data_IF_218886392828
#
_entry.id   IF_218886392828
#
_cell.length_a   1.000
_cell.length_b   1.000
_cell.length_c   1.000
_cell.angle_alpha   90.00
_cell.angle_beta   90.00
_cell.angle_gamma   90.00
#
_symmetry.space_group_name_H-M   'P 1'
#
loop_
_entity.id
_entity.type
_entity.pdbx_description
1 polymer ?
#
# COMPACT_ATOMS: atom_id res chain seq x y z
N UNK A 1 46.82 17.18 -44.72
CA UNK A 1 46.09 17.01 -46.55
C UNK A 1 45.05 17.21 -46.77
N UNK A 2 44.56 18.41 -47.11
CA UNK A 2 43.09 18.46 -47.46
C UNK A 2 42.08 18.35 -46.77
N UNK A 3 41.27 19.31 -45.95
CA UNK A 3 40.53 20.51 -46.22
C UNK A 3 39.03 20.59 -47.08
N UNK A 4 38.15 21.38 -46.65
CA UNK A 4 37.18 21.72 -47.21
C UNK A 4 35.59 21.29 -47.56
N UNK A 5 35.01 21.99 -47.33
CA UNK A 5 33.88 22.86 -46.64
C UNK A 5 32.45 22.81 -46.51
N UNK A 6 32.04 22.86 -45.70
CA UNK A 6 31.40 24.57 -45.71
C UNK A 6 30.35 24.93 -46.80
N UNK A 7 28.96 25.10 -45.91
CA UNK A 7 27.75 25.77 -46.74
C UNK A 7 26.61 25.41 -46.81
N UNK A 8 25.19 25.48 -45.93
CA UNK A 8 25.23 27.24 -45.47
C UNK A 8 23.67 26.96 -45.89
N UNK A 9 22.35 27.62 -45.18
CA UNK A 9 21.51 28.10 -46.13
C UNK A 9 20.36 27.30 -45.10
N UNK A 10 19.41 27.99 -44.66
CA UNK A 10 17.60 28.42 -44.57
C UNK A 10 18.06 29.25 -45.84
N UNK A 11 16.76 29.52 -46.18
CA UNK A 11 15.61 30.28 -45.53
C UNK A 11 13.98 29.96 -45.68
N UNK A 12 13.13 30.56 -44.88
CA UNK A 12 11.88 30.84 -44.81
C UNK A 12 11.11 30.75 -46.45
N UNK A 13 10.17 30.17 -46.13
CA UNK A 13 8.59 31.17 -46.97
C UNK A 13 7.56 31.01 -46.52
N UNK A 14 6.76 31.34 -46.23
CA UNK A 14 4.80 31.75 -45.73
C UNK A 14 4.51 31.22 -47.32
N UNK A 15 3.52 30.89 -47.58
CA UNK A 15 2.02 30.71 -48.87
C UNK A 15 0.78 30.74 -47.49
N UNK A 16 -0.42 31.75 -47.73
CA UNK A 16 -1.58 31.92 -47.56
C UNK A 16 -2.71 31.25 -48.00
N UNK A 17 -3.68 30.77 -47.92
CA UNK A 17 -4.78 30.02 -48.75
C UNK A 17 -5.66 29.86 -47.72
N UNK A 18 -6.83 31.04 -47.94
CA UNK A 18 -8.08 31.10 -47.79
C UNK A 18 -9.09 29.92 -48.08
N UNK A 19 -10.33 29.47 -47.46
CA UNK A 19 -10.97 28.81 -48.10
C UNK A 19 -11.94 28.22 -46.97
N UNK A 20 -13.74 29.49 -47.19
CA UNK A 20 -14.97 29.54 -46.63
C UNK A 20 -15.41 28.93 -46.57
N UNK A 21 -16.45 28.83 -44.91
CA UNK A 21 -17.62 27.39 -44.92
C UNK A 21 -18.12 27.99 -43.50
N UNK A 22 -19.40 28.85 -43.66
CA UNK A 22 -20.25 29.11 -42.40
C UNK A 22 -21.04 28.32 -41.74
N UNK A 23 -21.03 28.19 -40.97
CA UNK A 23 -22.19 27.06 -40.18
C UNK A 23 -22.41 27.67 -38.45
N UNK A 24 -23.55 28.45 -38.41
CA UNK A 24 -23.97 29.26 -37.87
C UNK A 24 -24.32 28.43 -35.75
N UNK A 25 -23.89 29.49 -34.83
CA UNK A 25 -24.24 28.81 -33.59
C UNK A 25 -25.63 29.56 -33.34
N UNK A 26 -26.19 29.28 -32.22
CA UNK A 26 -26.85 29.62 -31.60
C UNK A 26 -26.00 30.20 -30.04
N UNK A 27 -25.99 31.61 -29.76
CA UNK A 27 -25.91 32.33 -28.04
C UNK A 27 -26.81 32.09 -27.11
N UNK A 28 -26.71 31.79 -25.79
CA UNK A 28 -28.18 32.48 -25.32
C UNK A 28 -28.03 31.74 -23.82
N UNK A 29 -27.65 31.50 -22.54
CA UNK A 29 -27.86 32.45 -22.03
C UNK A 29 -27.22 32.35 -20.77
N UNK A 30 -26.78 33.61 -20.07
CA UNK A 30 -27.04 34.03 -18.58
C UNK A 30 -26.73 33.27 -17.90
N UNK A 31 -25.39 33.43 -16.66
CA UNK A 31 -25.50 33.13 -15.73
C UNK A 31 -26.21 33.53 -14.32
N UNK A 32 -27.10 32.30 -13.70
CA UNK A 32 -26.97 32.20 -12.44
C UNK A 32 -26.27 32.70 -11.49
N UNK A 33 -25.81 32.80 -10.08
CA UNK A 33 -25.13 33.01 -9.00
C UNK A 33 -24.90 31.15 -8.58
N UNK A 34 -23.77 30.43 -8.87
CA UNK A 34 -23.27 29.36 -8.46
C UNK A 34 -23.58 29.06 -6.74
N UNK A 35 -24.94 28.06 -6.75
CA UNK A 35 -24.31 27.31 -5.24
C UNK A 35 -23.36 26.82 -5.15
N UNK A 36 -23.36 26.29 -3.68
CA UNK A 36 -22.33 26.21 -3.02
C UNK A 36 -22.19 24.58 -3.78
N UNK A 37 -20.72 23.88 -4.16
CA UNK A 37 -20.48 22.74 -4.19
C UNK A 37 -21.07 21.77 -4.02
N UNK A 38 -22.12 20.93 -4.70
CA UNK A 38 -22.14 19.40 -3.51
C UNK A 38 -21.18 18.21 -3.72
N UNK A 39 -20.85 18.50 -2.60
CA UNK A 39 -19.98 17.41 -2.22
C UNK A 39 -21.07 15.96 -2.40
N UNK A 40 -20.17 15.17 -3.54
CA UNK A 40 -20.94 13.69 -3.91
C UNK A 40 -21.04 13.00 -2.64
N UNK A 41 -21.69 12.20 -2.08
CA UNK A 41 -21.87 11.12 -0.78
C UNK A 41 -21.09 10.20 -1.83
N UNK A 42 -20.66 9.61 -1.05
CA UNK A 42 -19.59 8.59 -1.43
C UNK A 42 -20.52 7.40 -1.66
N UNK A 43 -20.88 6.63 -2.59
CA UNK A 43 -21.93 5.47 -3.01
C UNK A 43 -20.76 4.27 -2.36
N UNK A 44 -21.46 4.06 -1.07
CA UNK A 44 -21.44 2.68 -0.87
C UNK A 44 -21.93 1.50 -1.93
N UNK A 45 -20.78 0.67 -1.93
CA UNK A 45 -20.66 -0.09 -2.89
C UNK A 45 -21.23 -1.86 -1.69
N UNK A 46 -22.49 -2.60 -2.44
CA UNK A 46 -23.29 -3.59 -1.83
C UNK A 46 -22.16 -4.27 -1.53
N UNK A 47 -20.52 -4.67 -2.03
CA UNK A 47 -19.81 -5.26 -2.10
C UNK A 47 -18.62 -5.51 -0.89
N UNK A 48 -18.74 -4.03 -0.30
CA UNK A 48 -17.59 -4.31 0.67
C UNK A 48 -18.54 -4.03 2.30
N UNK A 49 -19.48 -4.88 2.92
CA UNK A 49 -19.75 -5.47 4.28
C UNK A 49 -20.20 -4.46 4.72
N UNK A 50 -21.53 -3.73 4.22
CA UNK A 50 -22.31 -2.84 4.64
C UNK A 50 -22.83 -3.20 5.70
N UNK A 51 -22.69 -2.13 6.32
CA UNK A 51 -23.32 -2.17 7.70
C UNK A 51 -24.86 -3.05 7.86
N UNK A 52 -24.72 -4.02 8.73
CA UNK A 52 -25.77 -5.18 9.18
C UNK A 52 -26.96 -3.77 8.49
N UNK A 53 -28.11 -4.83 7.77
CA UNK A 53 -29.20 -4.27 7.60
C UNK A 53 -29.65 -3.99 9.30
N UNK A 54 -30.10 -2.54 9.81
CA UNK A 54 -31.11 -2.48 11.07
C UNK A 54 -32.18 -3.89 10.92
N UNK A 55 -31.75 -4.48 12.57
CA UNK A 55 -32.88 -5.42 12.84
C UNK A 55 -34.15 -4.85 12.70
N UNK A 56 -35.33 -6.07 12.40
CA UNK A 56 -36.30 -5.55 11.81
C UNK A 56 -36.73 -4.63 13.41
N UNK A 57 -36.29 -4.26 14.47
CA UNK A 57 -36.72 -3.36 15.56
C UNK A 57 -36.46 -2.15 15.37
N UNK A 58 -35.68 -1.63 14.39
CA UNK A 58 -35.14 -0.69 13.82
C UNK A 58 -36.14 0.02 12.60
N UNK A 59 -36.86 -0.33 12.20
CA UNK A 59 -38.12 -0.02 11.49
C UNK A 59 -38.74 0.98 11.87
N UNK A 60 -39.33 2.01 11.47
CA UNK A 60 -40.31 3.27 12.19
C UNK A 60 -41.14 2.77 12.20
N UNK A 61 -41.74 2.87 13.36
CA UNK A 61 -43.32 2.02 13.47
C UNK A 61 -44.25 2.22 12.19
N UNK A 62 -45.12 1.30 12.02
CA UNK A 62 -46.66 1.92 11.59
C UNK A 62 -47.31 2.73 11.88
N UNK A 63 -47.74 4.01 11.41
CA UNK A 63 -48.23 4.39 12.20
C UNK A 63 -49.86 4.14 12.38
N UNK A 64 -50.41 4.25 13.50
CA UNK A 64 -51.56 4.01 14.01
C UNK A 64 -52.68 4.68 12.88
N UNK A 65 -53.62 3.45 12.96
CA UNK A 65 -55.05 3.75 12.13
C UNK A 65 -55.87 4.06 13.47
N UNK A 66 -56.22 5.46 13.47
CA UNK A 66 -57.11 6.50 14.78
C UNK A 66 -58.02 6.73 14.27
N UNK A 67 -59.16 6.76 14.42
CA UNK A 67 -60.32 7.67 14.30
C UNK A 67 -60.25 9.47 14.15
N UNK A 68 -60.84 10.07 13.22
CA UNK A 68 -60.63 11.46 13.36
C UNK A 68 -61.07 12.00 14.55
N UNK A 69 -61.97 11.52 15.14
CA UNK A 69 -61.76 12.39 15.95
C UNK A 69 -60.85 12.19 17.61
N UNK A 70 -60.08 11.13 17.61
CA UNK A 70 -58.89 10.78 18.41
C UNK A 70 -57.62 11.27 18.01
N UNK A 71 -57.06 11.19 16.47
CA UNK A 71 -56.25 12.27 16.21
C UNK A 71 -56.80 13.61 16.18
N UNK A 72 -57.99 14.34 16.44
CA UNK A 72 -58.06 15.66 16.56
C UNK A 72 -57.52 15.65 17.99
N UNK A 73 -58.27 14.89 18.79
CA UNK A 73 -58.13 14.99 20.28
C UNK A 73 -56.24 15.32 20.47
N UNK A 74 -55.34 14.58 20.18
CA UNK A 74 -54.14 14.64 19.88
C UNK A 74 -53.26 15.86 19.39
N UNK A 75 -53.87 16.76 18.88
CA UNK A 75 -53.25 17.52 18.50
C UNK A 75 -52.78 18.64 19.19
N UNK A 76 -53.23 18.54 20.22
CA UNK A 76 -52.86 19.74 21.41
C UNK A 76 -51.42 19.10 21.88
N UNK A 77 -51.26 17.70 22.54
CA UNK A 77 -50.28 16.72 22.85
C UNK A 77 -49.14 16.82 21.87
N UNK A 78 -49.87 16.64 20.51
CA UNK A 78 -47.99 16.21 19.50
C UNK A 78 -48.27 18.22 19.33
N UNK A 79 -48.33 19.26 19.40
CA UNK A 79 -47.76 20.65 19.36
C UNK A 79 -47.11 20.78 20.78
N UNK A 80 -47.41 20.25 21.90
CA UNK A 80 -46.01 20.34 23.04
C UNK A 80 -45.12 18.98 22.78
N UNK A 81 -44.87 18.29 21.52
CA UNK A 81 -44.13 17.57 21.52
C UNK A 81 -44.47 16.43 22.53
N UNK A 82 -45.77 15.71 23.49
CA UNK A 82 -46.15 15.14 24.79
C UNK A 82 -46.61 13.73 23.71
N UNK A 83 -46.83 13.87 22.31
CA UNK A 83 -47.23 12.21 22.17
C UNK A 83 -46.00 11.24 21.98
N UNK A 84 -46.26 9.76 21.54
CA UNK A 84 -45.37 9.07 21.08
C UNK A 84 -45.14 9.17 19.86
N UNK A 85 -44.07 7.97 19.70
CA UNK A 85 -43.79 8.09 18.12
C UNK A 85 -44.31 7.55 16.99
N UNK A 86 -45.28 6.34 17.33
CA UNK A 86 -46.70 6.02 16.91
C UNK A 86 -47.98 7.17 16.72
N UNK A 87 -48.09 8.00 17.49
CA UNK A 87 -49.22 8.82 17.72
C UNK A 87 -48.96 9.81 17.14
N UNK A 88 -47.52 10.28 17.03
CA UNK A 88 -47.22 11.19 16.22
C UNK A 88 -46.83 11.42 14.92
N UNK A 89 -46.54 10.40 14.34
CA UNK A 89 -46.41 9.29 12.70
C UNK A 89 -48.14 9.61 12.32
N UNK A 90 -48.81 8.74 13.13
CA UNK A 90 -50.05 9.02 12.95
C UNK A 90 -51.15 10.30 12.64
N UNK A 91 -50.96 11.08 13.66
CA UNK A 91 -51.07 12.71 13.51
C UNK A 91 -50.46 13.33 12.43
N UNK A 92 -49.54 13.21 11.63
CA UNK A 92 -48.72 13.28 10.92
C UNK A 92 -49.27 13.25 9.29
N UNK A 93 -49.85 12.18 9.19
CA UNK A 93 -50.60 11.11 8.66
C UNK A 93 -51.36 11.92 8.20
N UNK A 94 -52.42 12.17 9.01
CA UNK A 94 -53.74 12.33 8.77
C UNK A 94 -53.80 14.37 8.68
N UNK A 95 -52.46 14.88 9.18
CA UNK A 95 -52.39 16.10 8.66
C UNK A 95 -52.43 16.50 6.89
N UNK A 96 -51.51 15.57 6.73
CA UNK A 96 -51.97 15.99 4.81
C UNK A 96 -52.88 15.28 4.18
N UNK A 97 -53.92 14.71 4.59
CA UNK A 97 -54.82 14.72 4.35
C UNK A 97 -56.70 15.35 4.68
N UNK A 98 -56.64 16.05 6.12
CA UNK A 98 -57.09 16.61 6.77
C UNK A 98 -57.07 18.21 6.95
N UNK A 99 -57.33 18.88 6.31
CA UNK A 99 -56.89 20.35 5.93
C UNK A 99 -57.73 21.11 7.02
N UNK A 100 -58.97 20.73 7.91
CA UNK A 100 -59.39 21.71 9.14
C UNK A 100 -58.79 20.80 10.44
N UNK A 101 -57.85 20.12 10.45
CA UNK A 101 -57.11 19.37 11.55
C UNK A 101 -55.62 20.27 11.22
N UNK A 102 -54.94 20.46 10.24
CA UNK A 102 -53.61 20.57 9.97
C UNK A 102 -53.60 22.28 10.17
N UNK A 103 -55.11 23.07 9.96
CA UNK A 103 -55.34 24.53 10.38
C UNK A 103 -55.12 24.91 12.33
N UNK A 104 -55.69 24.29 12.72
CA UNK A 104 -55.85 23.80 13.77
C UNK A 104 -54.63 23.41 14.56
N UNK A 105 -53.88 22.20 14.25
CA UNK A 105 -52.35 22.20 14.26
C UNK A 105 -51.42 23.20 14.25
N UNK A 106 -51.76 23.84 13.03
CA UNK A 106 -50.62 25.21 12.73
C UNK A 106 -51.21 25.93 14.01
N UNK A 107 -52.28 26.61 14.35
CA UNK A 107 -53.03 27.63 15.70
C UNK A 107 -52.40 27.08 16.56
N UNK A 108 -52.00 25.57 17.11
CA UNK A 108 -51.71 25.24 18.58
C UNK A 108 -50.30 25.21 18.52
N UNK A 109 -49.79 25.36 17.12
CA UNK A 109 -48.00 25.21 16.95
C UNK A 109 -47.45 26.79 17.68
N UNK A 110 -48.61 27.61 16.91
CA UNK A 110 -48.03 28.97 17.21
C UNK A 110 -48.41 29.51 18.76
N UNK A 111 -49.19 28.68 19.20
CA UNK A 111 -49.59 29.17 20.46
C UNK A 111 -48.63 28.22 21.02
N UNK A 112 -48.57 27.06 21.29
CA UNK A 112 -47.15 26.98 22.42
C UNK A 112 -46.12 27.24 21.47
N UNK A 113 -45.59 28.19 20.50
CA UNK A 113 -44.48 29.17 20.34
C UNK A 113 -44.35 30.04 21.14
N UNK A 114 -45.56 30.78 21.70
CA UNK A 114 -45.73 32.20 22.36
C UNK A 114 -45.16 31.79 24.14
N UNK A 115 -45.48 30.63 23.87
CA UNK A 115 -45.51 29.67 25.82
C UNK A 115 -43.50 29.80 25.96
N UNK A 116 -43.09 29.25 24.86
CA UNK A 116 -41.12 28.89 24.35
C UNK A 116 -40.76 30.19 24.37
N UNK A 117 -39.87 30.70 25.89
CA UNK A 117 -38.93 31.86 25.27
C UNK A 117 -38.18 31.70 23.83
N UNK A 118 -38.46 32.88 22.91
CA UNK A 118 -37.47 32.34 21.72
C UNK A 118 -35.99 32.49 21.73
N UNK A 119 -35.68 31.03 21.75
CA UNK A 119 -34.81 30.01 22.31
C UNK A 119 -33.69 30.96 20.64
N UNK A 120 -32.07 31.85 20.68
CA UNK A 120 -31.40 32.38 19.86
C UNK A 120 -30.95 31.55 19.09
N UNK A 121 -31.60 31.93 17.88
CA UNK A 121 -31.30 31.14 16.77
C UNK A 121 -29.75 30.93 16.56
N UNK A 122 -29.16 31.96 17.14
CA UNK A 122 -27.50 31.98 17.49
C UNK A 122 -27.14 30.85 17.97
N UNK A 123 -26.26 30.28 16.90
CA UNK A 123 -25.48 28.89 17.68
C UNK A 123 -24.69 28.79 18.28
N UNK A 124 -24.37 28.15 19.36
CA UNK A 124 -23.55 28.65 20.50
C UNK A 124 -21.91 28.44 20.14
N UNK A 125 -21.38 29.69 19.71
CA UNK A 125 -19.83 29.44 19.17
C UNK A 125 -18.94 28.57 19.57
N UNK A 126 -18.82 27.86 21.09
CA UNK A 126 -18.32 26.60 20.75
C UNK A 126 -19.00 25.37 20.60
N UNK A 127 -20.17 25.16 19.76
CA UNK A 127 -21.01 23.91 19.56
C UNK A 127 -20.10 23.30 18.37
N UNK A 128 -19.54 24.09 17.77
CA UNK A 128 -18.65 23.85 16.63
C UNK A 128 -17.25 22.80 17.06
N UNK A 129 -16.61 23.58 17.41
CA UNK A 129 -15.08 23.15 18.66
C UNK A 129 -16.02 21.47 20.03
N UNK A 130 -16.82 21.55 20.49
CA UNK A 130 -17.62 20.58 21.04
C UNK A 130 -18.14 19.39 20.03
N UNK A 131 -18.23 19.74 18.83
CA UNK A 131 -18.45 18.59 17.67
C UNK A 131 -17.74 17.81 17.12
N UNK A 132 -16.78 18.44 16.84
CA UNK A 132 -15.03 18.58 16.38
C UNK A 132 -14.13 17.48 17.74
N UNK A 133 -14.67 17.86 18.80
CA UNK A 133 -14.11 17.37 19.88
C UNK A 133 -14.55 15.74 19.76
N UNK A 134 -16.23 16.01 20.17
CA UNK A 134 -16.69 14.28 20.22
C UNK A 134 -16.32 13.56 19.33
N UNK A 135 -16.18 13.90 17.60
CA UNK A 135 -15.64 13.77 16.60
C UNK A 135 -14.64 12.91 16.46
N UNK A 136 -13.39 13.49 16.92
CA UNK A 136 -12.38 13.60 16.76
C UNK A 136 -11.99 12.76 18.34
N UNK A 137 -12.62 12.35 18.81
CA UNK A 137 -12.66 11.29 20.45
C UNK A 137 -13.28 10.32 20.33
N UNK A 138 -14.21 10.12 18.69
CA UNK A 138 -14.72 8.66 18.53
C UNK A 138 -13.90 8.27 17.26
N UNK A 139 -13.28 9.26 16.70
CA UNK A 139 -12.19 8.78 15.24
C UNK A 139 -11.06 8.01 15.81
N UNK A 140 -10.06 7.11 15.75
CA UNK A 140 -8.61 6.76 15.77
C UNK A 140 -8.30 7.78 15.59
N UNK A 141 -7.10 8.14 16.21
CA UNK A 141 -6.57 9.46 15.96
C UNK A 141 -5.42 9.49 14.88
N UNK A 142 -5.43 8.10 13.94
CA UNK A 142 -4.60 7.72 12.78
C UNK A 142 -5.76 6.36 11.58
N UNK A 143 -5.64 6.73 10.75
CA UNK A 143 -6.11 5.75 10.13
C UNK A 143 -5.29 4.27 10.01
N UNK A 144 -6.17 3.21 10.28
CA UNK A 144 -4.93 1.92 10.88
C UNK A 144 -4.35 1.58 9.29
N UNK A 145 -3.15 1.47 9.60
CA UNK A 145 -2.19 0.61 8.30
C UNK A 145 -2.50 -0.29 8.76
N UNK A 146 -2.95 -1.29 7.56
CA UNK A 146 -2.73 -2.86 7.99
C UNK A 146 -1.93 -3.33 8.01
N UNK A 147 -1.76 -4.59 8.99
CA UNK A 147 -0.78 -5.15 9.61
C UNK A 147 0.74 -5.37 8.52
N UNK A 148 -0.16 -5.93 7.84
CA UNK A 148 0.76 -6.09 6.85
C UNK A 148 1.69 -4.89 5.46
N UNK A 149 1.37 -3.96 5.85
CA UNK A 149 2.15 -2.97 5.33
C UNK A 149 2.91 -2.36 6.58
N UNK A 150 2.81 -2.63 8.02
CA UNK A 150 3.53 -1.78 9.08
C UNK A 150 4.71 -2.21 8.57
N UNK A 151 5.34 -2.91 8.19
CA UNK A 151 7.02 -3.19 8.28
C UNK A 151 7.41 -1.42 7.42
N UNK A 152 7.02 -1.91 6.24
CA UNK A 152 7.78 -0.95 5.15
C UNK A 152 7.05 0.21 6.04
N UNK A 153 5.88 1.02 6.69
CA UNK A 153 5.95 2.43 7.40
C UNK A 153 6.88 2.30 7.96
N UNK A 154 7.04 1.12 9.08
CA UNK A 154 8.62 1.32 10.06
C UNK A 154 9.97 1.81 9.45
N UNK A 155 9.88 0.55 8.15
CA UNK A 155 11.66 0.92 8.07
C UNK A 155 11.81 2.04 6.89
N UNK A 156 10.80 2.37 6.26
CA UNK A 156 10.99 3.72 5.84
C UNK A 156 10.70 5.30 6.85
N UNK A 157 10.52 4.87 7.71
CA UNK A 157 10.29 6.16 8.93
C UNK A 157 12.00 5.95 9.39
N UNK A 158 12.49 4.40 9.82
CA UNK A 158 13.87 4.33 10.59
C UNK A 158 14.67 5.08 9.45
N UNK A 159 14.80 4.66 7.77
CA UNK A 159 15.73 5.42 6.90
C UNK A 159 15.62 7.05 6.83
N UNK A 160 14.38 7.36 6.76
CA UNK A 160 14.15 8.63 6.81
C UNK A 160 14.71 9.39 8.01
N UNK A 161 14.62 8.55 9.30
CA UNK A 161 15.26 9.32 10.25
C UNK A 161 17.02 9.13 9.81
N UNK A 162 17.74 8.48 9.70
CA UNK A 162 18.79 8.08 9.50
C UNK A 162 19.52 9.13 8.24
N UNK A 163 18.78 9.47 7.29
CA UNK A 163 18.75 10.34 5.98
C UNK A 163 18.27 11.77 6.45
N UNK A 164 17.61 12.27 7.80
CA UNK A 164 17.28 13.52 8.48
C UNK A 164 18.98 13.82 9.39
N UNK A 165 19.63 12.78 10.03
CA UNK A 165 20.70 13.07 10.81
C UNK A 165 22.21 13.48 10.32
N UNK A 166 22.13 12.70 8.66
CA UNK A 166 23.33 12.68 8.21
C UNK A 166 23.63 14.43 7.74
N UNK A 167 24.62 14.79 7.11
CA UNK A 167 24.86 15.85 6.59
C UNK A 167 25.15 16.07 4.89
N UNK A 168 25.33 17.29 4.50
CA UNK A 168 25.30 17.16 3.37
C UNK A 168 26.45 16.49 2.43
N UNK A 169 27.36 16.50 2.98
CA UNK A 169 29.11 15.74 1.77
C UNK A 169 28.46 13.89 2.30
N UNK A 170 27.95 13.56 3.26
CA UNK A 170 27.78 12.18 3.60
C UNK A 170 26.57 11.46 2.42
N UNK A 171 25.73 12.76 1.92
CA UNK A 171 25.11 12.30 0.09
C UNK A 171 25.84 11.60 -0.69
N UNK A 172 26.80 11.89 -0.52
CA UNK A 172 27.92 11.66 -1.72
C UNK A 172 28.53 10.47 -1.34
N UNK A 173 28.56 9.90 -0.08
CA UNK A 173 29.49 9.16 0.58
C UNK A 173 29.54 7.61 -0.46
N UNK A 174 30.09 6.71 -0.66
CA UNK A 174 30.23 5.89 -1.69
C UNK A 174 29.67 4.68 -0.76
N UNK A 175 28.26 3.80 -1.48
CA UNK A 175 27.84 3.34 -0.62
C UNK A 175 28.21 1.82 -2.09
N UNK A 176 28.22 0.49 -1.39
CA UNK A 176 28.75 -0.55 -2.34
C UNK A 176 27.22 -1.36 -2.06
N UNK A 177 26.24 -1.31 -2.89
CA UNK A 177 25.08 -1.88 -3.35
C UNK A 177 26.02 -3.88 -3.88
N UNK A 178 25.22 -4.90 -3.40
CA UNK A 178 25.30 -5.97 -3.21
C UNK A 178 24.48 -6.88 -3.74
N UNK A 179 24.53 -7.82 -4.24
CA UNK A 179 23.21 -8.98 -4.78
C UNK A 179 24.24 -10.60 -4.92
N UNK A 180 23.18 -11.65 -4.98
CA UNK A 180 23.49 -12.67 -6.09
C UNK A 180 23.19 -12.72 -7.20
N UNK A 181 23.47 -12.58 -8.63
CA UNK A 181 23.20 -12.63 -9.79
C UNK A 181 22.65 -14.50 -10.47
N UNK A 182 22.67 -15.27 -9.25
CA UNK A 182 22.49 -16.46 -9.35
C UNK A 182 23.02 -17.44 -9.60
N UNK A 183 24.28 -16.84 -10.15
CA UNK A 183 25.91 -17.71 -10.00
C UNK A 183 26.63 -17.63 -8.90
N UNK A 184 26.93 -16.36 -9.31
CA UNK A 184 28.53 -15.47 -8.23
C UNK A 184 27.72 -13.95 -7.98
N UNK A 185 28.42 -13.54 -6.42
CA UNK A 185 28.22 -12.28 -6.11
C UNK A 185 28.06 -11.09 -6.86
N UNK A 186 27.61 -10.16 -6.94
CA UNK A 186 28.20 -8.96 -7.78
C UNK A 186 27.75 -7.69 -6.81
N UNK A 187 28.28 -6.56 -7.30
CA UNK A 187 28.11 -5.55 -6.76
C UNK A 187 28.40 -4.17 -7.79
N UNK A 188 27.43 -3.19 -7.21
CA UNK A 188 27.77 -1.79 -7.97
C UNK A 188 27.98 -0.97 -6.86
N UNK A 189 28.68 0.22 -7.38
CA UNK A 189 28.88 1.26 -6.48
C UNK A 189 28.02 2.49 -6.72
N UNK A 190 27.93 3.28 -6.02
CA UNK A 190 26.66 4.15 -6.40
C UNK A 190 27.25 4.88 -4.69
N UNK A 191 25.89 6.26 -4.29
CA UNK A 191 26.23 7.19 -3.32
C UNK A 191 24.83 6.78 -2.02
N UNK A 192 25.11 7.31 -1.46
CA UNK A 192 24.10 7.50 -0.36
C UNK A 192 22.37 8.03 -1.37
N UNK A 193 22.86 8.78 -2.47
CA UNK A 193 21.62 9.63 -2.92
C UNK A 193 21.21 8.88 -3.92
N UNK A 194 22.03 7.74 -4.56
CA UNK A 194 22.23 6.89 -5.57
C UNK A 194 21.19 5.47 -5.11
N UNK A 195 21.37 5.02 -3.88
CA UNK A 195 20.63 4.20 -3.00
C UNK A 195 19.08 4.97 -2.94
N UNK A 196 18.81 5.79 -2.32
CA UNK A 196 17.55 6.41 -2.21
C UNK A 196 16.82 6.60 -3.92
N UNK A 197 17.50 6.84 -4.55
CA UNK A 197 17.24 6.83 -5.81
C UNK A 197 16.07 5.29 -6.44
N UNK A 198 17.57 4.29 -6.70
CA UNK A 198 17.45 3.09 -6.36
C UNK A 198 15.70 3.01 -5.84
N UNK A 199 15.53 2.86 -4.28
CA UNK A 199 14.58 2.67 -3.69
C UNK A 199 13.00 3.39 -4.35
N UNK A 200 13.28 4.71 -4.60
CA UNK A 200 12.35 5.60 -5.22
C UNK A 200 11.68 4.86 -6.77
N UNK A 201 12.78 4.09 -6.99
CA UNK A 201 12.63 3.65 -8.63
C UNK A 201 12.01 2.49 -8.63
N UNK A 202 12.55 1.69 -7.52
CA UNK A 202 11.90 0.35 -7.46
C UNK A 202 10.10 0.30 -6.76
N UNK A 203 10.18 1.12 -5.91
CA UNK A 203 8.85 1.51 -5.26
C UNK A 203 7.62 1.95 -5.91
N UNK A 204 8.42 2.26 -6.99
CA UNK A 204 7.20 2.64 -7.83
C UNK A 204 6.64 1.10 -8.90
N UNK A 205 6.90 0.20 -8.66
CA UNK A 205 6.23 -0.95 -8.96
C UNK A 205 5.46 -0.79 -8.10
N UNK A 206 5.01 -1.05 -6.80
CA UNK A 206 4.03 -0.81 -5.64
C UNK A 206 3.10 0.25 -6.06
N UNK A 207 3.84 1.55 -6.38
CA UNK A 207 3.03 2.66 -6.67
C UNK A 207 2.18 2.49 -7.97
N UNK A 208 2.83 1.60 -9.10
CA UNK A 208 1.88 1.17 -10.24
C UNK A 208 0.44 0.51 -10.27
N UNK A 209 1.24 -0.55 -10.02
CA UNK A 209 -0.35 -1.69 -9.34
C UNK A 209 -1.41 -1.02 -8.63
N UNK A 210 -0.92 0.13 -7.61
CA UNK A 210 -1.62 1.26 -6.32
C UNK A 210 -2.64 1.84 -7.69
N UNK A 211 -2.12 2.25 -9.18
CA UNK A 211 -2.70 3.46 -10.09
C UNK A 211 -2.11 4.38 -9.90
N UNK A 212 -0.92 4.96 -9.05
CA UNK A 212 -0.52 5.91 -8.07
C UNK A 212 0.65 6.52 -9.42
N UNK A 213 1.11 7.43 -9.66
CA UNK A 213 1.45 7.93 -10.64
C UNK A 213 3.14 7.59 -10.18
N UNK A 214 3.63 6.84 -11.41
CA UNK A 214 5.41 6.16 -11.42
C UNK A 214 6.16 7.20 -11.80
N UNK A 215 7.12 7.48 -10.61
CA UNK A 215 8.75 8.12 -10.92
C UNK A 215 8.85 8.32 -12.05
N UNK A 216 9.08 6.63 -13.04
CA UNK A 216 9.85 6.91 -14.05
C UNK A 216 9.24 6.96 -15.15
N UNK A 217 7.60 7.47 -15.18
CA UNK A 217 6.68 7.33 -15.98
C UNK A 217 6.05 6.35 -17.12
N UNK A 218 6.41 7.02 -18.23
CA UNK A 218 5.62 5.92 -19.30
C UNK A 218 6.97 4.73 -19.73
N UNK A 219 8.02 5.83 -19.24
CA UNK A 219 9.82 4.89 -19.35
C UNK A 219 9.94 3.89 -18.99
N UNK A 220 9.55 3.17 -17.51
CA UNK A 220 9.44 2.50 -16.56
C UNK A 220 9.58 0.88 -17.27
N UNK A 221 10.87 0.67 -16.84
CA UNK A 221 11.15 -0.95 -16.66
C UNK A 221 10.32 -1.56 -16.14
N UNK A 222 10.36 -3.17 -16.53
CA UNK A 222 8.97 -3.76 -15.29
C UNK A 222 9.75 -4.32 -14.63
N UNK A 223 11.51 -4.70 -14.18
CA UNK A 223 12.11 -4.90 -13.13
C UNK A 223 12.93 -4.40 -12.18
N UNK A 224 13.13 -4.30 -11.21
CA UNK A 224 14.12 -3.90 -10.02
C UNK A 224 14.81 -2.79 -10.56
N UNK A 225 16.15 -3.85 -11.60
CA UNK A 225 17.09 -3.86 -12.09
C UNK A 225 17.09 -2.60 -13.38
N UNK A 226 15.97 -3.05 -14.24
CA UNK A 226 15.44 -2.05 -15.26
C UNK A 226 15.48 -0.70 -14.85
N UNK A 227 14.52 -0.69 -13.85
CA UNK A 227 13.86 0.66 -13.12
C UNK A 227 14.69 1.46 -12.56
N UNK A 228 16.31 0.75 -11.94
CA UNK A 228 17.34 1.40 -11.44
C UNK A 228 17.80 1.87 -12.31
N UNK A 229 18.29 1.27 -13.54
CA UNK A 229 19.40 1.70 -14.66
C UNK A 229 18.75 2.69 -15.34
N UNK A 230 17.63 2.78 -15.77
CA UNK A 230 16.46 4.12 -16.75
C UNK A 230 16.65 5.31 -15.43
N UNK A 231 16.57 5.11 -14.28
CA UNK A 231 16.85 6.33 -13.39
C UNK A 231 17.87 7.01 -13.44
N UNK A 232 18.87 5.84 -13.44
CA UNK A 232 20.21 6.57 -13.03
C UNK A 232 20.74 7.39 -14.26
N UNK A 233 19.93 6.52 -15.63
CA UNK A 233 19.99 6.96 -17.16
C UNK A 233 19.77 8.48 -17.71
N UNK A 234 18.41 8.40 -16.96
CA UNK A 234 17.56 9.79 -17.04
C UNK A 234 17.92 11.06 -16.24
N UNK A 235 19.20 10.66 -15.26
CA UNK A 235 19.57 12.08 -14.38
C UNK A 235 20.74 12.16 -15.20
N UNK A 236 20.26 13.72 -15.84
CA UNK A 236 21.41 14.50 -16.28
C UNK A 236 23.05 14.28 -15.28
N UNK A 237 22.66 14.07 -14.24
CA UNK A 237 23.44 14.42 -12.66
C UNK A 237 23.66 13.53 -11.79
N UNK A 238 24.74 13.07 -11.25
CA UNK A 238 24.41 12.12 -9.74
C UNK A 238 23.22 11.99 -8.98
N UNK A 239 22.41 11.52 -8.45
CA UNK A 239 21.16 12.05 -7.19
C UNK A 239 22.12 12.42 -6.24
N UNK A 240 21.27 13.58 -5.95
CA UNK A 240 21.82 14.58 -4.64
C UNK A 240 20.34 14.53 -3.59
N UNK A 241 20.84 14.83 -2.49
CA UNK A 241 20.09 14.91 -1.44
C UNK A 241 18.34 15.53 -1.79
N UNK A 242 18.36 16.10 -2.64
CA UNK A 242 16.61 16.48 -3.51
C UNK A 242 16.02 15.24 -3.58
N UNK A 243 16.50 14.09 -3.72
CA UNK A 243 15.72 12.78 -4.57
C UNK A 243 15.45 12.59 -2.73
N UNK A 244 15.79 12.61 -1.30
CA UNK A 244 14.95 12.08 -0.18
C UNK A 244 13.44 13.06 -0.81
N UNK A 245 13.11 13.68 -0.56
CA UNK A 245 12.08 14.36 -0.96
C UNK A 245 10.94 13.70 -1.66
N UNK A 246 10.74 13.61 -3.01
CA UNK A 246 10.02 12.45 -3.86
C UNK A 246 9.92 10.91 -3.04
N UNK A 247 11.30 10.40 -2.54
CA UNK A 247 11.03 9.22 -2.17
C UNK A 247 10.24 9.19 -0.89
N UNK A 248 10.21 10.05 -0.25
CA UNK A 248 9.07 9.60 1.45
C UNK A 248 8.10 10.43 0.93
N UNK A 249 7.98 11.22 0.07
CA UNK A 249 6.92 11.28 -0.48
C UNK A 249 5.92 10.49 -1.01
N UNK A 250 6.32 9.38 -1.88
CA UNK A 250 6.11 8.29 -2.69
C UNK A 250 5.75 7.24 -1.10
N UNK A 251 6.72 6.72 -0.69
CA UNK A 251 6.63 5.94 0.63
C UNK A 251 4.84 6.14 1.51
N UNK A 252 5.04 7.52 1.86
CA UNK A 252 3.85 8.10 2.48
C UNK A 252 2.53 8.27 1.73
N UNK A 253 2.86 7.93 0.11
CA UNK A 253 1.29 7.90 -0.42
C UNK A 253 1.05 6.37 -0.29
N UNK A 254 1.91 5.33 -0.61
CA UNK A 254 1.60 4.23 -0.51
C UNK A 254 1.13 3.95 0.19
N UNK A 255 1.59 3.89 1.62
CA UNK A 255 1.07 3.66 2.95
C UNK A 255 -0.12 4.58 3.53
N UNK A 256 -0.52 5.51 2.90
CA UNK A 256 -2.00 5.92 2.88
C UNK A 256 -2.38 5.99 1.58
N UNK A 257 -2.73 5.10 0.71
CA UNK A 257 -3.25 4.45 -0.62
C UNK A 257 -3.43 3.05 0.20
N UNK A 258 -2.60 2.34 0.94
CA UNK A 258 -3.05 0.66 1.57
C UNK A 258 -4.07 0.55 2.36
N UNK A 259 -4.16 1.90 3.26
CA UNK A 259 -4.65 2.16 4.71
C UNK A 259 -6.11 2.18 4.19
N UNK A 260 -6.34 3.44 2.91
CA UNK A 260 -7.64 3.43 2.67
C UNK A 260 -8.33 2.86 2.00
N UNK A 261 -7.74 1.67 0.99
CA UNK A 261 -8.34 0.47 0.28
C UNK A 261 -8.46 -0.30 1.29
N UNK A 262 -8.25 -0.68 2.46
CA UNK A 262 -8.53 -1.73 3.48
C UNK A 262 -7.62 -2.92 3.27
N UNK A 263 -7.96 -4.42 3.85
CA UNK A 263 -7.72 -5.39 4.08
C UNK A 263 -7.58 -5.88 2.69
N UNK A 264 -8.68 -5.69 1.72
CA UNK A 264 -8.68 -6.28 0.23
C UNK A 264 -7.57 -6.50 -0.31
N UNK A 265 -7.28 -5.02 -0.35
CA UNK A 265 -6.02 -5.28 -1.57
C UNK A 265 -5.05 -5.53 -1.21
N UNK A 266 -4.42 -6.26 -0.43
CA UNK A 266 -3.13 -7.26 0.09
C UNK A 266 -3.37 -8.34 -0.99
N UNK A 267 -4.05 -8.32 -2.01
CA UNK A 267 -3.90 -9.84 -2.72
C UNK A 267 -3.95 -9.08 -4.30
N UNK A 268 -3.59 -7.80 -4.61
CA UNK A 268 -3.65 -7.25 -5.65
C UNK A 268 -2.07 -7.98 -6.46
N UNK A 269 -1.72 -7.90 -7.40
CA UNK A 269 -0.69 -9.04 -7.76
C UNK A 269 0.26 -7.07 -8.09
N UNK A 270 1.80 -7.19 -7.64
CA UNK A 270 2.55 -6.35 -7.98
C UNK A 270 3.43 -7.35 -9.01
N UNK A 271 3.63 -6.68 -10.39
CA UNK A 271 4.85 -7.40 -11.08
C UNK A 271 6.07 -6.49 -11.04
N UNK A 272 7.19 -7.94 -11.24
CA UNK A 272 8.50 -7.42 -10.82
C UNK A 272 9.10 -7.78 -11.93
N UNK A 273 8.54 -7.96 -12.81
CA UNK A 273 8.85 -8.77 -14.40
C UNK A 273 8.36 -10.23 -14.67
N UNK A 274 9.75 -11.20 -14.44
CA UNK A 274 9.44 -12.12 -14.33
C UNK A 274 8.46 -12.84 -13.73
N UNK A 275 8.40 -12.31 -12.61
CA UNK A 275 7.18 -12.84 -11.85
C UNK A 275 6.23 -11.69 -10.89
N UNK A 276 5.43 -12.01 -10.07
CA UNK A 276 4.69 -11.34 -9.21
C UNK A 276 4.22 -11.80 -7.68
N UNK A 277 4.05 -10.76 -7.17
CA UNK A 277 3.75 -11.10 -5.69
C UNK A 277 2.82 -10.39 -5.36
N UNK A 278 1.55 -10.75 -4.20
CA UNK A 278 0.44 -10.17 -3.88
C UNK A 278 1.05 -8.70 -2.96
N UNK A 279 0.23 -7.79 -3.26
CA UNK A 279 0.51 -7.01 -2.42
C UNK A 279 1.07 -6.88 -1.45
N UNK A 280 0.31 -7.50 -0.48
CA UNK A 280 1.16 -7.58 0.97
C UNK A 280 2.88 -8.13 1.11
N UNK A 281 2.79 -9.22 0.45
CA UNK A 281 4.15 -9.77 -0.16
C UNK A 281 4.89 -8.35 -0.59
N UNK A 282 4.85 -8.14 -1.29
CA UNK A 282 4.89 -6.86 -2.30
C UNK A 282 5.57 -5.50 -1.34
N UNK A 283 4.83 -5.31 -0.06
CA UNK A 283 5.06 -4.33 0.81
C UNK A 283 5.84 -4.94 1.54
N UNK A 284 6.06 -6.42 2.22
CA UNK A 284 6.98 -6.78 2.69
C UNK A 284 8.68 -6.70 2.17
N UNK A 285 8.58 -6.82 1.13
CA UNK A 285 9.63 -7.30 -0.19
C UNK A 285 10.55 -5.63 -0.26
N UNK A 286 9.73 -4.58 -0.11
CA UNK A 286 10.18 -3.76 0.18
C UNK A 286 10.29 -2.80 1.28
N UNK A 287 10.00 -3.69 2.32
CA UNK A 287 10.47 -3.13 3.76
C UNK A 287 11.53 -3.11 3.62
N UNK A 288 11.93 -4.95 3.57
CA UNK A 288 13.19 -5.77 3.45
C UNK A 288 14.22 -4.96 2.41
N UNK A 289 14.10 -4.29 1.44
CA UNK A 289 14.88 -4.12 0.53
C UNK A 289 15.22 -2.61 1.40
N UNK A 290 14.10 -1.73 2.18
CA UNK A 290 14.97 -0.57 2.83
C UNK A 290 15.43 -0.72 3.76
N UNK A 291 15.40 -1.86 4.53
CA UNK A 291 16.08 -2.20 5.65
C UNK A 291 18.17 -2.40 5.38
N UNK A 292 17.69 -3.53 4.05
CA UNK A 292 19.10 -3.99 3.89
C UNK A 292 19.76 -2.54 3.39
N UNK A 293 19.19 -1.26 2.77
CA UNK A 293 20.17 -0.43 2.09
C UNK A 293 20.24 0.96 3.05
N UNK A 294 19.55 0.69 4.08
CA UNK A 294 19.62 1.83 5.08
C UNK A 294 20.78 1.06 6.10
N UNK A 295 21.22 -0.76 6.18
CA UNK A 295 22.36 -0.99 6.35
C UNK A 295 23.47 -0.43 6.07
N UNK A 296 23.20 -0.72 4.54
CA UNK A 296 24.55 -0.49 3.04
C UNK A 296 24.68 1.35 3.72
N UNK A 297 24.06 2.32 3.93
CA UNK A 297 23.78 3.47 4.11
C UNK A 297 24.51 3.77 5.11
N UNK A 298 24.25 3.27 6.36
CA UNK A 298 24.89 3.38 7.61
C UNK A 298 26.07 2.70 7.66
N UNK A 299 26.47 2.05 7.42
CA UNK A 299 28.08 1.33 7.20
C UNK A 299 29.02 2.46 6.02
N UNK A 300 28.41 2.94 5.07
CA UNK A 300 28.72 4.10 4.48
C UNK A 300 29.34 5.26 4.91
N UNK A 301 28.54 5.66 6.23
CA UNK A 301 28.35 6.61 6.96
C UNK A 301 28.51 6.56 8.26
N UNK A 302 29.20 5.78 8.89
CA UNK A 302 29.54 5.12 10.31
C UNK A 302 28.87 5.28 11.04
N UNK A 303 27.22 4.88 11.07
CA UNK A 303 26.15 5.01 11.85
C UNK A 303 25.32 3.99 12.64
N UNK A 304 24.90 4.41 14.12
CA UNK A 304 24.76 2.75 14.21
C UNK A 304 23.33 2.57 13.88
N UNK A 305 23.24 1.40 13.29
CA UNK A 305 21.80 0.91 12.50
C UNK A 305 20.89 -0.27 13.22
N UNK A 306 20.23 -0.66 13.97
CA UNK A 306 20.11 -1.96 14.40
C UNK A 306 19.08 -2.99 13.90
N UNK A 307 18.94 -4.03 13.63
CA UNK A 307 17.62 -4.35 12.62
C UNK A 307 16.52 -4.23 13.01
N UNK A 308 15.49 -4.53 12.19
CA UNK A 308 13.90 -4.89 12.17
C UNK A 308 13.81 -5.14 13.51
N UNK A 309 12.40 -4.59 14.15
CA UNK A 309 12.05 -5.15 15.23
C UNK A 309 11.54 -6.65 15.17
N UNK A 310 11.61 -7.23 16.06
CA UNK A 310 11.65 -8.78 15.50
C UNK A 310 10.39 -9.45 15.20
N UNK A 311 9.09 -8.55 15.23
CA UNK A 311 7.90 -9.29 14.51
C UNK A 311 8.22 -8.77 13.17
N UNK A 312 8.65 -7.94 12.97
CA UNK A 312 8.98 -7.65 11.34
C UNK A 312 9.93 -8.51 10.14
N UNK A 313 11.13 -8.93 11.12
CA UNK A 313 12.23 -9.24 11.12
C UNK A 313 11.59 -10.95 10.49
N UNK A 314 10.50 -11.58 11.44
CA UNK A 314 10.31 -12.80 11.57
C UNK A 314 9.50 -13.12 10.22
N UNK A 315 8.23 -11.90 9.78
CA UNK A 315 7.62 -11.85 8.25
C UNK A 315 8.42 -11.83 7.26
N UNK A 316 9.78 -10.98 7.48
CA UNK A 316 10.65 -10.90 6.30
C UNK A 316 11.15 -12.19 6.18
N UNK A 317 12.10 -12.86 7.04
CA UNK A 317 12.15 -14.42 6.79
C UNK A 317 10.87 -15.14 6.51
N UNK A 318 10.36 -15.31 6.97
CA UNK A 318 8.88 -16.13 6.38
C UNK A 318 8.83 -15.60 5.19
N UNK A 319 8.58 -14.58 4.40
CA UNK A 319 8.42 -14.12 3.07
C UNK A 319 9.44 -14.97 2.52
N UNK A 320 10.95 -14.77 2.57
CA UNK A 320 12.37 -15.63 2.02
C UNK A 320 12.20 -17.00 1.84
N UNK A 321 11.61 -17.33 3.16
CA UNK A 321 11.33 -19.07 3.23
C UNK A 321 9.95 -19.80 2.27
N UNK A 322 9.07 -18.87 2.48
CA UNK A 322 7.85 -19.40 1.14
C UNK A 322 8.71 -19.54 -0.58
N UNK A 323 9.40 -17.98 -0.47
CA UNK A 323 9.88 -18.02 -2.00
C UNK A 323 11.08 -19.05 -2.35
N UNK A 324 11.62 -20.02 -0.95
CA UNK A 324 12.53 -20.75 -1.67
C UNK A 324 12.34 -22.14 -2.71
N UNK A 325 11.11 -22.65 -2.31
CA UNK A 325 10.54 -23.56 -3.11
C UNK A 325 10.71 -22.82 -4.94
N UNK A 326 10.24 -21.44 -5.23
CA UNK A 326 10.52 -21.38 -6.44
C UNK A 326 11.17 -20.96 -7.01
N UNK A 327 12.71 -20.66 -6.08
CA UNK A 327 13.69 -20.02 -6.06
C UNK A 327 14.73 -21.29 -6.65
N UNK A 328 14.60 -22.27 -5.90
CA UNK A 328 14.88 -23.98 -6.08
C UNK A 328 15.03 -24.17 -7.69
N UNK A 329 13.71 -23.99 -7.88
CA UNK A 329 12.91 -24.55 -9.43
C UNK A 329 13.59 -23.79 -10.60
N UNK A 330 13.67 -22.69 -9.95
CA UNK A 330 14.13 -21.46 -11.07
C UNK A 330 15.88 -21.78 -11.34
N UNK A 331 16.42 -22.23 -10.39
CA UNK A 331 17.82 -22.74 -10.18
C UNK A 331 18.07 -23.47 -11.10
N UNK A 332 17.28 -24.44 -11.30
CA UNK A 332 17.23 -26.10 -11.24
C UNK A 332 17.16 -25.91 -13.23
N UNK A 333 16.19 -24.88 -13.19
CA UNK A 333 15.94 -24.44 -14.56
C UNK A 333 16.99 -23.86 -15.69
N UNK A 334 17.55 -23.01 -14.83
CA UNK A 334 18.97 -22.75 -15.10
C UNK A 334 20.30 -23.40 -15.21
N UNK A 335 19.92 -24.66 -14.83
CA UNK A 335 21.14 -25.72 -14.56
C UNK A 335 22.23 -25.03 -13.68
N UNK A 336 22.10 -24.35 -12.74
CA UNK A 336 22.70 -24.17 -11.67
C UNK A 336 22.36 -25.25 -10.19
N UNK A 337 21.59 -25.69 -10.45
CA UNK A 337 21.32 -26.95 -9.19
C UNK A 337 22.76 -27.65 -9.03
N UNK A 338 23.04 -28.19 -7.78
CA UNK A 338 24.00 -29.37 -7.55
C UNK A 338 23.95 -30.49 -8.46
N UNK A 339 25.10 -31.23 -8.81
CA UNK A 339 24.70 -32.28 -9.51
C UNK A 339 24.28 -33.88 -8.61
N UNK A 340 23.42 -34.16 -8.57
CA UNK A 340 22.62 -35.18 -7.93
C UNK A 340 21.62 -36.16 -8.55
N UNK A 341 20.92 -37.00 -7.76
CA UNK A 341 20.14 -37.82 -8.10
C UNK A 341 18.58 -36.98 -8.52
N UNK A 342 18.41 -37.01 -9.79
CA UNK A 342 17.12 -36.61 -10.43
C UNK A 342 15.71 -36.36 -9.57
N UNK A 343 15.15 -34.69 -9.29
CA UNK A 343 14.65 -34.71 -8.43
C UNK A 343 12.85 -35.70 -9.02
N UNK A 344 12.60 -36.20 -8.08
CA UNK A 344 11.07 -37.22 -8.27
C UNK A 344 10.22 -35.80 -8.07
N UNK A 345 9.48 -35.69 -9.28
CA UNK A 345 8.11 -34.46 -9.93
C UNK A 345 7.48 -35.12 -8.70
N UNK A 346 7.03 -34.47 -7.68
CA UNK A 346 5.98 -34.44 -6.50
C UNK A 346 4.23 -33.82 -6.85
N UNK A 347 3.77 -34.16 -7.23
CA UNK A 347 2.22 -33.55 -7.05
C UNK A 347 1.90 -32.82 -6.04
N UNK A 348 1.32 -31.30 -6.79
CA UNK A 348 0.95 -30.50 -6.00
C UNK A 348 0.18 -31.04 -4.73
N UNK A 349 0.48 -30.14 -3.84
CA UNK A 349 -0.37 -30.50 -2.09
C UNK A 349 0.50 -31.63 -1.16
N UNK A 350 1.12 -32.77 -1.90
CA UNK A 350 1.94 -33.77 -1.33
C UNK A 350 2.87 -33.44 -1.04
N UNK A 351 3.49 -34.59 0.50
CA UNK A 351 4.34 -34.35 0.71
C UNK A 351 5.39 -34.61 -0.19
N UNK A 352 6.93 -34.37 -0.12
CA UNK A 352 8.22 -34.62 -0.84
C UNK A 352 9.32 -33.88 0.36
N UNK A 353 10.68 -34.44 -0.52
CA UNK A 353 11.71 -34.18 0.49
C UNK A 353 11.85 -32.75 1.23
N UNK A 354 12.28 -33.10 1.83
CA UNK A 354 12.16 -31.35 2.62
C UNK A 354 13.96 -31.24 2.95
N UNK A 355 13.51 -29.61 3.41
CA UNK A 355 14.99 -28.98 4.15
C UNK A 355 14.29 -28.44 5.56
N UNK A 356 14.51 -28.89 6.85
CA UNK A 356 14.66 -28.10 7.95
C UNK A 356 15.04 -26.68 7.92
N UNK A 357 14.89 -25.63 7.76
CA UNK A 357 15.43 -24.43 8.34
C UNK A 357 15.22 -24.05 9.28
N UNK A 358 15.92 -23.81 10.27
CA UNK A 358 15.62 -23.24 11.65
C UNK A 358 16.70 -21.92 11.09
N UNK A 359 16.25 -21.15 12.30
CA UNK A 359 16.46 -19.51 11.83
C UNK A 359 16.35 -19.11 13.66
N UNK A 360 17.41 -19.10 13.82
CA UNK A 360 17.68 -18.86 15.02
C UNK A 360 17.57 -17.53 15.53
N UNK A 361 17.43 -16.87 17.10
CA UNK A 361 16.74 -15.54 17.44
C UNK A 361 16.11 -14.95 17.82
N UNK A 362 15.63 -13.51 17.79
CA UNK A 362 14.32 -13.25 18.21
C UNK A 362 13.28 -13.16 17.08
N UNK A 363 13.78 -12.78 15.71
CA UNK A 363 12.78 -13.19 14.65
C UNK A 363 12.84 -14.40 14.15
N UNK A 364 13.04 -15.42 14.75
CA UNK A 364 13.76 -16.53 14.33
C UNK A 364 11.84 -17.33 13.96
N UNK A 365 12.49 -18.65 13.88
CA UNK A 365 10.91 -20.02 13.19
C UNK A 365 12.14 -21.11 12.45
N UNK A 366 10.91 -21.94 12.18
CA UNK A 366 11.06 -23.34 11.54
C UNK A 366 10.09 -23.10 10.29
N UNK A 367 10.81 -24.02 9.43
CA UNK A 367 10.00 -23.91 8.10
C UNK A 367 10.65 -25.28 7.80
N UNK A 368 10.24 -25.98 6.93
CA UNK A 368 9.99 -27.20 6.02
C UNK A 368 9.95 -26.57 4.56
N UNK A 369 11.16 -26.73 4.55
CA UNK A 369 10.94 -26.21 2.55
C UNK A 369 11.48 -27.11 1.47
N UNK A 370 10.11 -27.41 0.79
CA UNK A 370 10.07 -28.77 -0.10
C UNK A 370 11.27 -28.23 -1.51
N UNK A 371 11.96 -29.71 -1.55
CA UNK A 371 12.93 -29.60 -2.22
C UNK A 371 12.58 -29.98 -3.47
N UNK A 372 11.52 -30.68 -4.09
CA UNK A 372 11.58 -31.87 -5.64
C UNK A 372 10.22 -31.05 -6.47
N UNK A 373 9.25 -30.10 -5.67
CA UNK A 373 8.22 -29.11 -6.27
C UNK A 373 7.88 -28.03 -5.80
N UNK A 374 7.98 -26.65 -6.68
CA UNK A 374 7.57 -25.45 -5.75
C UNK A 374 6.04 -25.86 -4.93
N UNK A 375 5.23 -26.48 -5.80
CA UNK A 375 3.68 -26.72 -5.16
C UNK A 375 3.65 -27.77 -3.95
N UNK A 376 4.99 -28.91 -4.05
CA UNK A 376 4.70 -29.93 -3.10
C UNK A 376 4.70 -29.55 -1.69
N UNK A 377 4.21 -30.11 -0.62
CA UNK A 377 4.24 -29.29 1.15
C UNK A 377 5.72 -30.36 1.46
N UNK A 378 6.13 -28.87 2.28
CA UNK A 378 7.19 -29.50 3.45
C UNK A 378 6.92 -30.61 4.69
N UNK A 379 7.62 -31.73 4.71
CA UNK A 379 6.81 -32.99 5.33
C UNK A 379 8.74 -33.29 6.55
N UNK A 380 8.17 -33.04 7.65
CA UNK A 380 8.92 -33.92 8.73
C UNK A 380 9.59 -35.53 8.80
N UNK A 381 8.69 -35.75 7.71
CA UNK A 381 8.56 -37.76 7.41
C UNK A 381 9.62 -37.32 6.43
N UNK A 382 9.59 -36.65 5.35
CA UNK A 382 10.96 -36.61 3.84
C UNK A 382 11.81 -35.60 4.33
N UNK A 383 11.93 -35.35 5.90
CA UNK A 383 13.60 -34.50 6.08
C UNK A 383 14.81 -35.19 5.45
N UNK A 384 15.28 -34.68 4.52
CA UNK A 384 16.67 -35.23 4.27
C UNK A 384 17.84 -33.80 4.51
N UNK A 385 17.68 -33.30 5.39
CA UNK A 385 18.91 -31.93 5.43
C UNK A 385 18.16 -31.05 6.73
N UNK A 386 19.13 -30.43 7.60
CA UNK A 386 18.70 -29.33 8.27
C UNK A 386 19.92 -28.07 8.43
N UNK A 387 19.09 -27.21 8.27
CA UNK A 387 20.54 -25.65 8.02
C UNK A 387 19.37 -24.81 9.51
N UNK A 388 20.72 -24.55 9.81
CA UNK A 388 20.34 -23.73 11.32
C UNK A 388 21.40 -22.32 11.19
N UNK A 389 20.43 -21.47 11.22
CA UNK A 389 21.56 -19.83 11.08
C UNK A 389 20.21 -19.07 11.72
N UNK A 390 21.07 -17.97 12.07
CA UNK A 390 21.14 -16.59 12.90
C UNK A 390 20.21 -15.68 11.87
N UNK A 391 19.08 -14.99 12.53
CA UNK A 391 18.15 -14.38 11.82
C UNK A 391 18.60 -13.20 11.35
N UNK A 392 19.61 -12.52 11.11
CA UNK A 392 20.46 -11.38 10.66
C UNK A 392 21.12 -11.78 9.64
N UNK A 393 21.98 -13.30 9.69
CA UNK A 393 22.67 -13.76 9.01
C UNK A 393 21.82 -14.78 7.55
N UNK A 394 20.81 -15.09 8.31
CA UNK A 394 19.89 -15.58 7.03
C UNK A 394 19.28 -14.03 6.01
N UNK A 395 19.06 -13.22 6.35
CA UNK A 395 18.68 -11.95 6.18
C UNK A 395 19.69 -11.19 4.82
N UNK A 396 21.01 -11.47 5.66
CA UNK A 396 22.28 -11.14 4.71
C UNK A 396 22.47 -11.74 3.70
N UNK A 397 22.30 -13.02 3.96
CA UNK A 397 22.18 -14.45 2.88
C UNK A 397 21.05 -13.70 1.49
N UNK A 398 20.05 -13.97 1.84
CA UNK A 398 18.85 -13.39 1.30
C UNK A 398 18.91 -11.97 0.27
N UNK A 399 19.13 -11.21 0.87
CA UNK A 399 20.25 -9.83 0.45
C UNK A 399 21.29 -10.18 -0.84
N UNK A 400 21.89 -11.34 -0.89
CA UNK A 400 23.40 -11.22 -1.16
C UNK A 400 24.38 -10.54 -0.38
N UNK A 401 24.21 -10.40 0.68
CA UNK A 401 25.71 -9.74 1.15
C UNK A 401 26.67 -10.70 1.64
N UNK A 402 26.19 -11.83 2.00
CA UNK A 402 26.87 -12.68 2.44
C UNK A 402 26.67 -13.95 1.06
N UNK A 403 28.16 -14.80 0.71
CA UNK A 403 28.36 -15.28 -0.32
C UNK A 403 27.67 -16.48 0.56
N UNK A 404 26.92 -17.91 -0.39
CA UNK A 404 26.42 -18.90 0.15
C UNK A 404 27.24 -20.05 1.00
N UNK A 405 28.37 -19.76 0.45
CA UNK A 405 29.60 -20.49 0.93
C UNK A 405 30.44 -20.04 1.89
N UNK A 406 30.07 -18.86 2.23
CA UNK A 406 30.81 -18.01 3.50
C UNK A 406 29.42 -18.28 5.07
N UNK A 407 28.07 -18.21 4.57
CA UNK A 407 26.89 -18.31 5.15
C UNK A 407 27.61 -18.95 6.75
N UNK A 408 27.77 -18.71 7.73
CA UNK A 408 27.60 -19.05 9.33
C UNK A 408 26.93 -20.25 9.45
N UNK A 409 26.32 -21.84 9.10
CA UNK A 409 24.92 -22.46 9.22
C UNK A 409 25.73 -23.78 9.72
N UNK A 410 24.79 -24.11 10.53
CA UNK A 410 24.75 -25.09 11.27
C UNK A 410 24.05 -26.33 9.66
N UNK A 411 24.82 -27.41 10.12
CA UNK A 411 24.24 -27.92 8.74
C UNK A 411 24.74 -29.34 8.94
N UNK A 412 22.97 -30.36 8.78
CA UNK A 412 23.60 -32.05 9.07
C UNK A 412 22.52 -32.34 7.73
N UNK A 413 23.13 -33.54 7.23
CA UNK A 413 22.25 -33.99 6.05
C UNK A 413 22.37 -33.80 5.25
N UNK A 414 21.97 -33.76 3.49
CA UNK A 414 21.84 -34.08 2.67
C UNK A 414 22.61 -32.61 1.95
N UNK A 415 23.87 -32.76 1.86
CA UNK A 415 24.62 -31.69 1.54
C UNK A 415 24.48 -30.92 -0.19
N UNK A 416 24.04 -31.81 -0.94
CA UNK A 416 23.69 -31.10 -1.54
C UNK A 416 22.25 -30.40 -1.96
N UNK A 417 21.49 -30.70 -1.08
CA UNK A 417 20.22 -30.05 -0.58
C UNK A 417 20.43 -29.03 0.09
N UNK A 418 21.47 -29.18 1.02
CA UNK A 418 21.71 -27.72 1.49
C UNK A 418 22.43 -26.81 0.90
N UNK A 419 23.58 -27.06 0.04
CA UNK A 419 23.93 -26.10 -0.83
C UNK A 419 23.46 -25.78 -1.66
N UNK A 420 21.86 -26.40 -2.74
CA UNK A 420 21.00 -25.83 -3.14
C UNK A 420 19.96 -24.70 -2.48
N UNK A 421 19.63 -24.70 -1.09
CA UNK A 421 19.38 -24.24 -0.67
C UNK A 421 19.58 -22.55 -0.06
N UNK A 422 21.31 -23.14 -0.08
CA UNK A 422 21.83 -21.42 0.67
C UNK A 422 21.78 -20.81 -0.54
N UNK A 423 22.18 -21.55 -1.66
CA UNK A 423 22.39 -20.74 -3.05
C UNK A 423 20.76 -20.30 -3.82
N UNK A 424 19.90 -20.69 -3.27
CA UNK A 424 18.46 -20.60 -3.98
C UNK A 424 17.64 -19.43 -3.05
N UNK A 425 18.82 -19.35 -1.03
CA UNK A 425 18.40 -17.91 -0.53
C UNK A 425 19.02 -16.91 -1.20
N UNK A 426 20.07 -17.00 -1.16
CA UNK A 426 21.11 -15.78 -2.20
C UNK A 426 20.25 -15.49 -3.29
N UNK A 427 19.83 -15.66 -4.39
CA UNK A 427 19.23 -15.65 -5.75
C UNK A 427 18.16 -15.25 -5.39
N UNK A 428 17.16 -15.12 -3.93
CA UNK A 428 16.47 -13.94 -3.66
C UNK A 428 16.82 -12.79 -3.53
N UNK A 429 17.95 -12.06 -3.67
CA UNK A 429 18.49 -10.79 -3.79
C UNK A 429 17.89 -10.01 -4.96
N UNK A 430 17.98 -8.90 -5.19
CA UNK A 430 17.91 -8.47 -6.69
C UNK A 430 18.14 -6.60 -6.16
N UNK A 431 18.68 -6.13 -7.57
CA UNK A 431 19.05 -4.61 -7.36
C UNK A 431 18.06 -4.81 -8.44
#
# INVERSE_FOLDING_TARGET
MRRCGVTGADPFDAHTGSGDGAGAAPRDHAGGPGGPPRIPLPRASVKDGGRPLPAPEDLPPEPLELPHDVLKSLLGAWALAACSTAESLAVEVHLGDCGACADEARRLREAVGLLHQPESLDLDPGLRNRVLEACLDRRPPRIPIPAWATPYDAETARLDALLQDIGDAEWHAPVRLRWFDGAAPASRRTTVAGVIAHLLSVDGLVAAALGLADPLGESAGQGPAARTETFWQASHFPPTRAVRGPWREQSHRLVQTVSFTGGGAGRLGVSYGDFALPLHDAMLDRAFECWVHAEDIAVAVDYPYEPPAPRYLHRMIDLAARMLPAALAARRQAGLATPGPTPHLVSAGRPGRSLRLEIEGNGGGEWLIPLDSPAAVGSEEFEVAHVALDDVEFCRLAAGHVPPEDAAAGQLGDRAAIRDVLFATASLSRM
#
